data_IF_696402006707
#
_entry.id   IF_696402006707
#
_cell.length_a   1.000
_cell.length_b   1.000
_cell.length_c   1.000
_cell.angle_alpha   90.00
_cell.angle_beta   90.00
_cell.angle_gamma   90.00
#
_symmetry.space_group_name_H-M   'P 1'
#
loop_
_entity.id
_entity.type
_entity.pdbx_description
1 polymer ?
#
# COMPACT_ATOMS: atom_id res chain seq x y z
N UNK A 1 2.88 -10.33 21.44
CA UNK A 1 2.79 -9.05 20.65
C UNK A 1 4.16 -8.66 21.09
N UNK A 2 4.60 -7.68 20.32
CA UNK A 2 5.78 -6.89 20.42
C UNK A 2 5.88 -6.61 21.62
N UNK A 3 5.46 -5.91 22.32
CA UNK A 3 5.05 -5.46 23.81
C UNK A 3 5.19 -6.04 24.91
N UNK A 4 4.83 -7.39 24.69
CA UNK A 4 4.69 -8.71 25.52
C UNK A 4 6.41 -9.28 25.36
N UNK A 5 6.91 -8.68 24.40
CA UNK A 5 8.56 -9.69 24.68
C UNK A 5 9.51 -8.43 24.80
N UNK A 6 9.09 -7.44 24.81
CA UNK A 6 9.64 -5.99 24.81
C UNK A 6 9.39 -5.39 26.88
N UNK A 7 8.54 -6.46 27.86
CA UNK A 7 7.83 -5.57 28.66
C UNK A 7 9.28 -5.43 29.76
N UNK A 8 10.24 -6.59 29.68
CA UNK A 8 11.43 -5.81 30.77
C UNK A 8 12.20 -4.99 30.28
N UNK A 9 12.15 -4.37 29.07
CA UNK A 9 13.19 -3.50 28.31
C UNK A 9 12.40 -1.99 28.93
N UNK A 10 10.79 -2.35 28.78
CA UNK A 10 10.13 -1.35 29.23
C UNK A 10 9.93 -0.84 30.96
N UNK A 11 10.15 -1.74 32.03
CA UNK A 11 10.36 -1.70 33.41
C UNK A 11 11.88 -0.92 33.56
N UNK A 12 12.86 -1.42 32.92
CA UNK A 12 13.86 -0.99 33.32
C UNK A 12 14.49 0.10 32.14
N UNK A 13 15.92 0.68 32.76
CA UNK A 13 16.62 1.62 31.77
C UNK A 13 17.61 0.96 31.23
N UNK A 14 17.67 -0.53 30.78
CA UNK A 14 19.10 -1.31 30.40
C UNK A 14 19.47 -0.70 28.54
N UNK A 15 18.94 -0.04 28.31
CA UNK A 15 19.72 0.69 26.95
C UNK A 15 20.60 1.70 27.15
N UNK A 16 20.84 1.85 25.85
CA UNK A 16 22.21 2.73 25.81
C UNK A 16 21.53 4.71 25.38
N UNK A 17 20.23 4.39 24.73
CA UNK A 17 19.08 5.66 24.55
C UNK A 17 17.81 5.44 25.06
N UNK A 18 16.89 6.26 24.68
CA UNK A 18 15.42 5.56 24.34
C UNK A 18 14.84 5.74 22.69
N UNK A 19 14.92 3.71 23.40
CA UNK A 19 14.36 3.48 21.82
C UNK A 19 12.66 4.00 21.74
N UNK A 20 12.47 4.23 20.40
CA UNK A 20 10.92 4.82 19.50
C UNK A 20 10.40 3.13 18.89
N UNK A 21 9.55 2.92 19.21
CA UNK A 21 8.96 1.91 18.06
C UNK A 21 8.02 2.14 17.50
N UNK A 22 7.87 2.11 16.08
CA UNK A 22 6.49 2.69 15.23
C UNK A 22 6.09 1.37 14.55
N UNK A 23 4.70 1.33 14.51
CA UNK A 23 3.97 0.09 13.55
C UNK A 23 3.21 1.20 12.84
N UNK A 24 3.43 0.85 11.05
CA UNK A 24 1.87 0.82 10.16
C UNK A 24 1.41 0.08 9.46
N UNK A 25 0.37 -0.17 9.06
CA UNK A 25 -0.04 -1.35 8.87
C UNK A 25 -0.16 -1.21 7.03
N UNK A 26 0.05 0.14 6.29
CA UNK A 26 0.69 0.49 5.05
C UNK A 26 1.70 1.10 5.21
N UNK A 27 1.80 1.44 3.67
CA UNK A 27 3.02 2.82 3.28
C UNK A 27 2.53 3.99 3.04
N UNK A 28 1.41 4.63 3.62
CA UNK A 28 0.80 5.49 4.09
C UNK A 28 1.40 6.23 5.30
N UNK A 29 2.28 4.96 6.06
CA UNK A 29 2.57 5.28 7.02
C UNK A 29 2.14 6.22 8.15
N UNK A 30 1.00 6.56 8.36
CA UNK A 30 0.12 7.15 9.30
C UNK A 30 0.63 6.87 11.25
N UNK A 31 1.34 8.13 11.72
CA UNK A 31 2.34 8.24 12.89
C UNK A 31 3.49 8.02 12.62
N UNK A 32 4.80 7.26 13.42
CA UNK A 32 6.06 7.70 13.21
C UNK A 32 6.94 6.63 12.78
N UNK A 33 6.73 6.21 11.68
CA UNK A 33 7.26 4.99 11.13
C UNK A 33 8.16 5.06 10.80
N UNK A 34 8.08 6.12 9.86
CA UNK A 34 9.23 6.83 8.93
C UNK A 34 10.32 7.62 9.81
N UNK A 35 10.59 8.02 10.99
CA UNK A 35 11.17 8.53 12.20
C UNK A 35 11.25 8.09 13.74
N UNK A 36 11.30 6.92 13.51
CA UNK A 36 11.24 5.95 14.66
C UNK A 36 12.82 5.52 14.65
N UNK A 37 13.36 4.63 15.43
CA UNK A 37 14.01 3.60 15.76
C UNK A 37 14.29 2.33 15.34
N UNK A 38 13.27 1.68 15.29
CA UNK A 38 12.86 0.81 14.68
C UNK A 38 11.57 0.81 14.10
N UNK A 39 11.15 0.71 12.89
CA UNK A 39 10.18 0.72 12.24
C UNK A 39 9.13 -0.86 11.66
N UNK A 40 7.85 -0.60 11.63
CA UNK A 40 7.40 -2.04 11.22
C UNK A 40 6.73 -1.54 10.92
N UNK A 41 6.31 -2.01 9.33
CA UNK A 41 5.24 -1.61 8.10
C UNK A 41 5.16 -2.78 7.77
N UNK A 42 3.74 -2.58 7.31
CA UNK A 42 3.08 -3.97 6.32
C UNK A 42 3.46 -3.40 4.81
N UNK A 43 3.19 -4.60 4.21
CA UNK A 43 3.97 -4.26 2.90
C UNK A 43 3.39 -5.74 1.94
N UNK A 44 2.52 -5.24 0.87
CA UNK A 44 2.24 -5.81 0.15
C UNK A 44 3.18 -6.44 -1.24
N UNK A 45 3.12 -7.88 -1.30
CA UNK A 45 4.20 -8.11 -2.66
C UNK A 45 3.35 -9.01 -3.89
N UNK A 46 2.23 -8.25 -4.42
CA UNK A 46 1.05 -8.48 -5.72
C UNK A 46 0.59 -7.69 -6.21
N UNK A 47 0.60 -7.03 -7.18
CA UNK A 47 0.03 -6.33 -8.08
C UNK A 47 -1.81 -6.01 -7.55
N UNK A 48 -2.53 -4.92 -7.52
CA UNK A 48 -4.18 -4.83 -7.57
C UNK A 48 -4.46 -5.89 -8.37
N UNK A 49 -5.69 -6.75 -7.71
CA UNK A 49 -6.72 -7.27 -8.61
C UNK A 49 -7.89 -6.11 -9.35
N UNK A 50 -8.04 -6.15 -10.72
CA UNK A 50 -8.66 -5.46 -11.41
C UNK A 50 -10.22 -5.78 -11.40
N UNK A 51 -11.25 -5.10 -11.19
CA UNK A 51 -12.51 -5.35 -11.55
C UNK A 51 -13.03 -4.38 -12.09
N UNK A 52 -13.00 -4.95 -13.62
CA UNK A 52 -13.27 -3.98 -15.18
C UNK A 52 -14.90 -3.68 -14.75
N UNK A 53 -15.11 -4.34 -14.23
CA UNK A 53 -17.11 -3.99 -14.26
C UNK A 53 -17.66 -2.77 -13.50
N UNK A 54 -16.77 -2.96 -12.52
CA UNK A 54 -17.41 -1.34 -11.76
C UNK A 54 -16.20 -0.34 -11.47
N UNK A 55 -14.80 -0.06 -12.53
CA UNK A 55 -13.99 0.35 -12.18
C UNK A 55 -14.41 1.94 -12.58
N UNK A 56 -14.87 1.86 -14.11
CA UNK A 56 -15.70 3.00 -14.42
C UNK A 56 -16.79 3.64 -14.05
N UNK A 57 -17.69 2.94 -13.24
CA UNK A 57 -18.66 3.54 -12.63
C UNK A 57 -18.25 3.68 -10.75
N UNK A 58 -16.88 3.52 -10.29
CA UNK A 58 -16.70 3.66 -8.76
C UNK A 58 -16.05 4.92 -8.99
N UNK A 59 -14.86 5.09 -10.14
CA UNK A 59 -13.08 5.47 -10.18
C UNK A 59 -13.09 6.83 -11.21
N UNK A 60 -12.95 7.90 -11.17
CA UNK A 60 -12.53 8.74 -12.03
C UNK A 60 -10.78 8.19 -12.35
N UNK A 61 -11.03 7.53 -13.69
CA UNK A 61 -9.61 6.87 -14.59
C UNK A 61 -8.52 7.29 -14.27
N UNK A 62 -8.60 9.42 -14.36
CA UNK A 62 -7.49 9.98 -14.40
C UNK A 62 -6.94 9.94 -12.85
N UNK A 63 -7.68 10.05 -11.44
CA UNK A 63 -7.03 9.83 -10.37
C UNK A 63 -6.42 8.87 -10.30
N UNK A 64 -6.70 7.43 -10.96
CA UNK A 64 -6.24 6.75 -10.62
C UNK A 64 -4.67 6.01 -11.29
N UNK A 65 -4.99 6.53 -12.29
CA UNK A 65 -3.57 6.96 -13.27
C UNK A 65 -2.58 7.56 -12.28
N UNK A 66 -3.42 9.01 -12.00
CA UNK A 66 -2.25 9.87 -11.70
C UNK A 66 -1.61 9.77 -9.92
N UNK A 67 -2.55 8.83 -9.59
CA UNK A 67 -2.47 8.14 -7.85
C UNK A 67 -1.07 7.57 -8.21
N UNK A 68 -0.74 6.97 -9.43
CA UNK A 68 0.34 5.55 -9.62
C UNK A 68 1.88 6.45 -9.51
N UNK A 69 2.53 6.18 -8.28
CA UNK A 69 3.99 7.18 -8.58
C UNK A 69 5.08 6.41 -9.66
N UNK A 70 4.77 5.12 -9.34
CA UNK A 70 5.67 4.46 -10.54
C UNK A 70 5.49 4.35 -12.30
N UNK A 71 3.66 5.44 -12.46
CA UNK A 71 3.38 5.25 -13.81
C UNK A 71 3.00 3.64 -14.38
N UNK A 72 2.69 2.49 -13.67
CA UNK A 72 2.29 1.79 -14.01
C UNK A 72 1.16 1.14 -14.43
N UNK A 73 -0.07 2.36 -14.05
CA UNK A 73 -1.43 2.25 -14.29
C UNK A 73 -1.37 2.92 -15.84
N UNK A 74 -2.31 2.61 -16.80
CA UNK A 74 -2.13 3.18 -17.72
C UNK A 74 -3.81 2.60 -18.70
N UNK A 75 -4.72 4.04 -19.66
CA UNK A 75 -6.25 3.59 -19.85
C UNK A 75 -5.85 2.55 -20.51
N UNK A 76 -7.01 1.79 -20.34
CA UNK A 76 -7.93 0.85 -21.54
C UNK A 76 -8.87 0.76 -21.97
N UNK A 77 -9.24 0.07 -22.96
CA UNK A 77 -10.81 -0.12 -23.53
C UNK A 77 -10.93 -1.99 -23.36
N UNK A 78 -11.90 -2.62 -22.34
CA UNK A 78 -11.68 -3.77 -22.39
C UNK A 78 -13.22 -3.90 -22.45
N UNK A 79 -13.30 -5.76 -23.08
CA UNK A 79 -14.83 -6.28 -23.77
C UNK A 79 -15.12 -6.81 -22.53
N UNK A 80 -16.00 -6.45 -22.05
CA UNK A 80 -16.42 -7.21 -20.85
C UNK A 80 -17.47 -8.74 -21.65
N UNK A 81 -17.44 -9.93 -20.50
CA UNK A 81 -18.04 -10.98 -20.84
C UNK A 81 -19.30 -11.04 -22.22
N UNK A 82 -20.05 -10.06 -21.51
CA UNK A 82 -21.67 -9.31 -21.68
C UNK A 82 -21.84 -8.60 -22.89
N UNK A 83 -20.30 -8.66 -24.12
CA UNK A 83 -20.39 -7.48 -25.33
C UNK A 83 -20.51 -6.38 -24.49
N UNK A 84 -20.21 -5.61 -23.86
CA UNK A 84 -20.34 -4.15 -23.79
C UNK A 84 -18.46 -3.95 -23.40
N UNK A 85 -18.16 -2.50 -24.41
CA UNK A 85 -16.50 -2.46 -23.65
C UNK A 85 -16.91 -0.81 -23.34
N UNK A 86 -16.30 -1.27 -21.83
CA UNK A 86 -15.94 -0.42 -20.34
C UNK A 86 -14.49 0.06 -20.89
N UNK A 87 -14.30 1.25 -20.15
CA UNK A 87 -13.30 2.32 -19.97
C UNK A 87 -13.17 1.27 -18.79
N UNK A 88 -11.87 1.22 -18.80
CA UNK A 88 -10.73 0.56 -17.84
C UNK A 88 -9.35 1.01 -17.48
N UNK A 89 -8.83 0.26 -16.74
CA UNK A 89 -7.06 0.51 -16.36
C UNK A 89 -6.48 -0.38 -16.72
N UNK A 90 -5.10 -0.82 -17.46
CA UNK A 90 -3.90 -1.55 -17.44
C UNK A 90 -3.34 -1.74 -16.52
N UNK A 91 -2.57 -2.30 -15.62
CA UNK A 91 -1.23 -2.38 -14.84
C UNK A 91 -0.07 -3.16 -15.99
N UNK A 92 1.15 -2.33 -15.38
CA UNK A 92 2.30 -3.44 -16.19
C UNK A 92 2.92 -3.62 -14.44
N UNK A 93 2.95 -4.84 -14.46
CA UNK A 93 3.41 -5.55 -13.08
C UNK A 93 4.52 -5.42 -13.52
N UNK A 94 5.42 -4.78 -14.10
CA UNK A 94 7.05 -5.19 -14.25
C UNK A 94 7.48 -3.29 -13.87
N UNK A 95 6.57 -2.66 -13.66
CA UNK A 95 6.28 -1.22 -12.91
C UNK A 95 5.88 -1.16 -11.52
N UNK A 96 5.32 -2.19 -11.35
CA UNK A 96 4.38 -2.15 -9.68
C UNK A 96 5.41 -2.51 -8.90
N UNK A 97 5.04 -1.55 -7.99
CA UNK A 97 5.90 -2.17 -6.70
C UNK A 97 5.39 -2.92 -5.66
N UNK A 98 3.93 -3.57 -5.89
CA UNK A 98 4.13 -4.76 -4.94
C UNK A 98 3.52 -5.19 -5.94
#
# INVERSE_FOLDING_TARGET
AVMDELFDYFQDMTLPAHVRISMACCLNMCGAVHCSDIAILGYHRKPPMLDHEYLDKMCEIPLVIAACPTAAISPAKIELPNGKKENSVAVCNDRCMF
#
